data_IF_113139398611
#
_entry.id   IF_113139398611
#
_cell.length_a   1.000
_cell.length_b   1.000
_cell.length_c   1.000
_cell.angle_alpha   90.00
_cell.angle_beta   90.00
_cell.angle_gamma   90.00
#
_symmetry.space_group_name_H-M   'P 1'
#
loop_
_entity.id
_entity.type
_entity.pdbx_description
1 polymer ?
#
# COMPACT_ATOMS: atom_id res chain seq x y z
N UNK A 1 21.60 -21.57 -24.02
CA UNK A 1 22.34 -20.59 -24.29
C UNK A 1 22.31 -19.11 -23.94
N UNK A 2 23.85 -19.13 -23.49
CA UNK A 2 24.36 -18.15 -22.71
C UNK A 2 23.72 -16.35 -23.36
N UNK A 3 23.17 -15.47 -22.45
CA UNK A 3 22.70 -14.03 -23.20
C UNK A 3 23.71 -13.41 -23.33
N UNK A 4 25.06 -13.78 -23.08
CA UNK A 4 26.34 -13.02 -23.60
C UNK A 4 27.15 -13.66 -24.65
N UNK A 5 26.44 -14.84 -25.21
CA UNK A 5 26.97 -14.90 -27.20
C UNK A 5 25.71 -14.47 -28.14
N UNK A 6 24.83 -14.02 -27.47
CA UNK A 6 23.85 -13.11 -28.70
C UNK A 6 24.12 -11.99 -29.13
N UNK A 7 24.87 -11.13 -28.22
CA UNK A 7 25.74 -9.23 -28.30
C UNK A 7 27.15 -9.92 -29.36
N UNK A 8 27.14 -11.14 -29.50
CA UNK A 8 28.98 -10.76 -30.29
C UNK A 8 28.69 -11.31 -31.61
N UNK A 9 27.33 -11.43 -32.42
CA UNK A 9 26.85 -11.76 -33.95
C UNK A 9 26.19 -11.06 -34.46
N UNK A 10 26.07 -9.83 -34.39
CA UNK A 10 25.34 -8.71 -34.60
C UNK A 10 26.64 -7.56 -34.98
N UNK A 11 28.17 -7.82 -34.96
CA UNK A 11 29.31 -6.96 -35.05
C UNK A 11 30.32 -6.83 -36.26
N UNK A 12 29.43 -7.70 -37.37
CA UNK A 12 30.91 -7.44 -38.78
C UNK A 12 29.69 -7.74 -40.02
N UNK A 13 29.69 -6.95 -40.50
CA UNK A 13 29.38 -6.50 -42.06
C UNK A 13 27.68 -5.95 -42.24
N UNK A 14 28.21 -4.88 -42.82
CA UNK A 14 28.07 -3.70 -43.90
C UNK A 14 28.36 -2.40 -43.87
N UNK A 15 28.92 -1.78 -44.62
CA UNK A 15 29.21 -0.59 -45.37
C UNK A 15 27.94 -0.97 -46.61
N UNK A 16 26.75 0.35 -46.47
CA UNK A 16 26.08 0.18 -47.34
C UNK A 16 24.82 1.35 -46.78
N UNK A 17 25.39 2.97 -47.34
CA UNK A 17 24.08 3.92 -47.42
C UNK A 17 22.73 3.71 -47.69
N UNK A 18 21.69 3.22 -46.46
CA UNK A 18 21.03 3.26 -46.79
C UNK A 18 20.11 3.99 -45.26
N UNK A 19 19.54 5.12 -45.19
CA UNK A 19 18.26 5.90 -44.34
C UNK A 19 17.26 4.76 -44.33
N UNK A 20 17.15 3.87 -43.30
CA UNK A 20 16.06 3.33 -43.27
C UNK A 20 15.31 4.54 -42.56
N UNK A 21 14.02 5.10 -42.88
CA UNK A 21 13.39 5.65 -41.64
C UNK A 21 12.90 4.73 -40.58
N UNK A 22 13.19 5.15 -39.10
CA UNK A 22 12.88 4.55 -38.22
C UNK A 22 11.40 5.31 -37.93
N UNK A 23 10.41 4.31 -38.93
CA UNK A 23 9.50 4.33 -38.52
C UNK A 23 9.01 4.02 -37.06
N UNK A 24 8.67 5.36 -36.55
CA UNK A 24 8.32 5.16 -34.73
C UNK A 24 7.02 4.25 -34.87
N UNK A 25 6.88 2.66 -35.08
CA UNK A 25 5.50 1.89 -34.96
C UNK A 25 5.35 2.40 -33.43
N UNK A 26 4.52 3.42 -33.05
CA UNK A 26 3.92 3.37 -31.47
C UNK A 26 3.26 2.67 -31.74
N UNK A 27 3.90 0.89 -31.48
CA UNK A 27 2.66 -0.48 -31.19
C UNK A 27 1.35 0.24 -30.23
N UNK A 28 0.37 0.75 -30.38
CA UNK A 28 -0.74 0.63 -29.79
C UNK A 28 -0.80 -0.72 -29.27
N UNK A 29 0.05 -1.39 -28.51
CA UNK A 29 -0.56 -2.69 -27.75
C UNK A 29 -1.74 -2.30 -26.92
N UNK A 30 -2.36 -1.87 -26.86
CA UNK A 30 -4.01 -2.23 -26.39
C UNK A 30 -3.85 -3.42 -25.37
N UNK A 31 -2.80 -3.12 -24.10
CA UNK A 31 -3.24 -4.47 -23.15
C UNK A 31 -4.35 -4.87 -23.30
N UNK A 32 -4.79 -6.41 -23.55
CA UNK A 32 -6.07 -7.22 -23.90
C UNK A 32 -5.83 -8.05 -22.40
N UNK A 33 -6.20 -7.03 -21.39
CA UNK A 33 -6.73 -7.64 -20.04
C UNK A 33 -7.55 -8.76 -20.05
N UNK A 34 -6.89 -10.02 -19.71
CA UNK A 34 -8.20 -11.10 -20.29
C UNK A 34 -9.29 -11.09 -18.59
N UNK A 35 -10.19 -11.17 -19.04
CA UNK A 35 -11.23 -11.37 -18.03
C UNK A 35 -10.91 -11.69 -16.67
N UNK A 36 -10.87 -10.95 -15.36
CA UNK A 36 -10.29 -11.43 -14.21
C UNK A 36 -11.28 -12.42 -13.90
N UNK A 37 -10.79 -14.21 -13.30
CA UNK A 37 -11.67 -14.48 -12.58
C UNK A 37 -12.76 -14.23 -11.76
N UNK A 38 -12.38 -13.43 -10.71
CA UNK A 38 -12.29 -12.86 -9.53
C UNK A 38 -12.25 -13.45 -8.13
N UNK A 39 -11.22 -14.44 -8.72
CA UNK A 39 -11.39 -15.59 -7.46
C UNK A 39 -10.12 -14.94 -6.16
N UNK A 40 -9.88 -13.83 -6.48
CA UNK A 40 -8.92 -12.99 -5.67
C UNK A 40 -8.84 -11.36 -6.04
N UNK A 41 -9.25 -11.10 -4.44
CA UNK A 41 -9.67 -9.47 -4.34
C UNK A 41 -8.00 -8.68 -4.56
N UNK A 42 -7.28 -8.09 -5.57
CA UNK A 42 -6.18 -7.60 -5.03
C UNK A 42 -6.89 -5.75 -5.02
N UNK A 43 -5.25 -5.33 -4.21
CA UNK A 43 -5.24 -3.97 -3.97
C UNK A 43 -3.96 -3.52 -4.46
N UNK A 44 -3.48 -2.44 -3.87
CA UNK A 44 -2.27 -1.58 -4.43
C UNK A 44 -2.14 -0.64 -3.29
N UNK A 45 -1.11 -0.81 -3.12
CA UNK A 45 -0.39 0.05 -1.80
C UNK A 45 0.35 1.26 -2.07
N UNK A 46 -0.31 2.47 -2.03
CA UNK A 46 -0.41 3.75 -2.20
C UNK A 46 0.96 4.46 -1.83
N UNK A 47 1.53 3.99 -1.45
CA UNK A 47 3.06 4.49 -0.78
C UNK A 47 3.88 4.36 -1.51
N UNK A 48 3.82 3.09 -2.56
CA UNK A 48 4.86 2.91 -3.44
C UNK A 48 4.99 3.50 -4.57
N UNK A 49 3.94 4.43 -5.03
CA UNK A 49 3.20 5.48 -6.16
C UNK A 49 2.94 6.97 -5.92
N UNK A 50 4.12 7.13 -4.81
CA UNK A 50 4.48 8.92 -4.42
C UNK A 50 4.03 9.88 -5.46
N UNK A 51 4.59 9.45 -6.95
CA UNK A 51 4.86 9.96 -8.19
C UNK A 51 3.30 10.39 -8.73
N UNK A 52 2.89 9.50 -8.29
CA UNK A 52 1.37 9.59 -9.30
C UNK A 52 -0.31 10.14 -8.04
N UNK A 53 -0.48 11.20 -9.58
CA UNK A 53 -1.53 11.77 -8.09
C UNK A 53 -2.56 10.83 -7.92
N UNK A 54 -3.22 11.03 -6.39
CA UNK A 54 -3.83 9.83 -5.67
C UNK A 54 -5.16 9.51 -6.31
N UNK A 55 -5.51 10.35 -6.68
CA UNK A 55 -6.79 9.86 -7.99
C UNK A 55 -6.72 9.35 -9.14
N UNK A 56 -5.45 9.72 -9.66
CA UNK A 56 -5.19 8.99 -11.25
C UNK A 56 -4.42 7.87 -10.90
N UNK A 57 -3.54 7.41 -9.57
CA UNK A 57 -3.87 5.88 -9.38
C UNK A 57 -5.14 5.10 -8.95
N UNK A 58 -5.99 6.03 -8.18
CA UNK A 58 -7.15 4.92 -8.12
C UNK A 58 -8.04 4.62 -9.62
N UNK A 59 -7.73 5.97 -10.47
CA UNK A 59 -8.60 5.62 -11.71
C UNK A 59 -7.60 4.81 -12.12
N UNK A 60 -6.64 4.08 -12.56
CA UNK A 60 -5.87 2.83 -13.00
C UNK A 60 -5.97 2.07 -12.47
N UNK A 61 -6.08 1.61 -10.92
CA UNK A 61 -6.35 0.62 -10.16
C UNK A 61 -7.47 0.24 -10.64
N UNK A 62 -8.64 0.85 -10.88
CA UNK A 62 -9.60 0.60 -11.15
C UNK A 62 -10.00 -0.07 -12.43
N UNK A 63 -9.26 0.70 -13.07
CA UNK A 63 -9.09 -0.12 -14.96
C UNK A 63 -8.34 -1.04 -14.93
N UNK A 64 -7.38 -1.36 -14.20
CA UNK A 64 -7.00 -2.66 -14.31
C UNK A 64 -7.43 -3.71 -13.17
N UNK A 65 -8.93 -3.89 -12.40
CA UNK A 65 -9.33 -4.36 -11.90
C UNK A 65 -9.04 -4.47 -10.66
N UNK A 66 -8.40 -4.08 -10.24
CA UNK A 66 -8.45 -3.40 -8.31
C UNK A 66 -9.67 -3.65 -7.65
N UNK A 67 -9.80 -3.85 -6.60
CA UNK A 67 -11.08 -3.65 -5.70
C UNK A 67 -10.91 -2.10 -4.72
N UNK A 68 -9.53 -2.19 -4.70
CA UNK A 68 -9.04 -1.54 -3.12
C UNK A 68 -7.94 -0.62 -3.21
N UNK A 69 -7.64 0.35 -2.53
CA UNK A 69 -6.03 0.56 -2.86
C UNK A 69 -5.72 0.79 -1.00
N UNK A 70 -4.55 0.80 -0.57
CA UNK A 70 -4.04 -0.11 0.87
C UNK A 70 -3.18 1.09 1.78
N UNK A 71 -2.74 1.21 2.70
CA UNK A 71 -2.55 2.44 3.41
C UNK A 71 -3.20 3.60 3.00
N UNK A 72 -4.35 3.53 3.11
CA UNK A 72 -5.08 4.90 2.73
C UNK A 72 -5.64 5.67 3.81
N UNK A 73 -5.16 6.95 3.98
CA UNK A 73 -5.46 7.83 5.92
C UNK A 73 -6.79 8.28 5.16
N UNK A 74 -7.78 9.07 6.34
CA UNK A 74 -9.49 9.67 6.17
C UNK A 74 -9.15 10.45 5.00
N UNK A 75 -8.31 11.77 4.88
CA UNK A 75 -8.10 12.37 3.97
C UNK A 75 -8.37 12.15 2.19
N UNK A 76 -8.30 10.67 2.30
CA UNK A 76 -8.29 10.75 0.93
C UNK A 76 -9.32 9.54 0.76
N UNK A 77 -10.16 9.10 1.47
CA UNK A 77 -11.06 8.30 1.50
C UNK A 77 -13.20 8.55 0.68
N UNK A 78 -13.00 9.84 0.37
CA UNK A 78 -13.57 10.18 -0.50
C UNK A 78 -13.43 10.17 -1.92
N UNK A 79 -12.45 9.94 -2.19
CA UNK A 79 -11.26 9.53 -3.69
C UNK A 79 -11.73 8.20 -3.61
N UNK A 80 -11.69 7.38 -2.96
CA UNK A 80 -12.04 5.78 -2.81
C UNK A 80 -13.48 5.76 -3.04
N UNK A 81 -14.18 6.07 -2.41
CA UNK A 81 -15.59 5.98 -2.50
C UNK A 81 -15.97 6.09 -3.96
N UNK A 82 -15.95 7.62 -4.32
CA UNK A 82 -16.20 8.51 -5.97
C UNK A 82 -15.80 7.31 -6.61
N UNK A 83 -15.05 6.57 -6.50
CA UNK A 83 -14.39 5.90 -7.72
C UNK A 83 -14.66 4.32 -7.50
N UNK A 84 -15.84 3.81 -6.37
CA UNK A 84 -16.35 2.47 -5.92
C UNK A 84 -15.20 1.49 -5.48
N UNK A 85 -13.75 2.50 -5.05
CA UNK A 85 -12.43 1.15 -4.28
C UNK A 85 -12.80 1.36 -2.76
N UNK A 86 -12.23 0.54 -2.46
CA UNK A 86 -12.39 0.28 -1.03
C UNK A 86 -10.60 0.77 -0.62
N UNK A 87 -10.80 0.99 0.37
CA UNK A 87 -9.37 1.71 1.84
C UNK A 87 -9.48 0.01 2.21
N UNK A 88 -8.57 -0.62 1.36
CA UNK A 88 -8.52 -2.01 1.98
C UNK A 88 -7.64 -2.62 3.80
N UNK A 89 -7.04 -1.22 3.80
CA UNK A 89 -5.91 -1.51 5.24
C UNK A 89 -6.13 0.39 5.07
N UNK A 90 -6.61 0.71 6.48
CA UNK A 90 -6.41 2.16 6.54
C UNK A 90 -5.24 2.35 7.33
N UNK A 91 -5.02 3.28 8.00
CA UNK A 91 -3.98 4.22 8.76
C UNK A 91 -4.29 4.93 9.42
N UNK A 92 -4.02 5.21 11.18
CA UNK A 92 -4.10 6.38 11.49
C UNK A 92 -3.13 6.74 11.89
N UNK A 93 -3.24 8.56 11.55
CA UNK A 93 -1.98 9.27 12.15
C UNK A 93 -2.41 10.62 13.01
N UNK A 94 -1.86 10.47 14.35
CA UNK A 94 -2.10 11.99 15.23
C UNK A 94 -1.18 12.80 14.69
N UNK A 95 -2.22 14.34 14.84
CA UNK A 95 -1.77 15.61 14.17
C UNK A 95 -0.54 15.43 14.91
N UNK A 96 1.02 15.95 14.38
CA UNK A 96 2.17 16.06 14.74
C UNK A 96 2.61 15.30 15.52
N UNK A 97 2.08 13.62 16.00
CA UNK A 97 3.18 12.68 16.24
C UNK A 97 3.39 11.56 15.09
N UNK A 98 4.00 11.33 15.25
CA UNK A 98 4.67 10.30 14.24
C UNK A 98 4.20 8.58 14.75
N UNK A 99 2.88 8.57 14.95
CA UNK A 99 2.86 7.00 14.99
C UNK A 99 2.50 6.41 14.03
N UNK A 100 2.70 6.73 12.60
CA UNK A 100 3.22 6.10 11.48
C UNK A 100 4.56 5.24 11.17
N UNK A 101 5.17 5.45 12.06
CA UNK A 101 6.92 4.57 12.52
C UNK A 101 6.51 3.59 12.35
N UNK A 102 6.71 2.59 11.61
CA UNK A 102 7.23 1.21 11.52
C UNK A 102 7.90 0.79 13.16
N UNK A 103 8.39 1.97 13.69
CA UNK A 103 9.64 1.68 14.74
C UNK A 103 8.85 1.76 16.08
N UNK A 104 7.59 2.43 16.08
CA UNK A 104 7.55 3.40 17.23
C UNK A 104 6.00 2.68 17.68
N UNK A 105 6.10 1.42 17.85
CA UNK A 105 4.67 0.18 18.02
C UNK A 105 4.46 -0.44 19.30
N UNK A 106 3.59 -0.71 19.68
CA UNK A 106 2.88 -1.57 20.47
C UNK A 106 3.68 -2.22 21.82
N UNK A 107 5.27 -2.76 21.28
CA UNK A 107 6.07 -3.47 21.79
C UNK A 107 6.65 -2.59 22.66
N UNK A 108 6.96 -1.36 22.49
CA UNK A 108 7.30 -0.29 23.84
C UNK A 108 5.98 0.85 24.25
N UNK A 109 6.14 0.34 25.99
CA UNK A 109 5.21 0.83 26.72
C UNK A 109 4.91 2.26 26.50
N UNK A 110 6.38 2.94 25.95
CA UNK A 110 6.71 4.27 26.22
C UNK A 110 5.81 5.57 24.82
N UNK A 111 5.29 4.10 24.47
CA UNK A 111 4.25 5.23 23.13
C UNK A 111 2.45 4.63 23.71
N UNK A 112 2.48 3.45 24.82
CA UNK A 112 0.85 2.90 24.75
C UNK A 112 0.07 4.37 24.79
N UNK A 113 0.21 5.46 25.41
CA UNK A 113 -0.61 6.20 25.45
C UNK A 113 -1.28 6.69 24.46
N UNK A 114 -0.11 7.49 23.99
CA UNK A 114 -0.48 8.56 22.52
C UNK A 114 -1.18 7.21 21.04
N UNK A 115 -0.92 6.01 21.19
CA UNK A 115 -1.20 4.45 20.26
C UNK A 115 -2.80 4.39 21.34
N UNK A 116 -3.08 4.13 22.07
CA UNK A 116 -4.49 4.26 22.48
C UNK A 116 -5.44 5.01 22.38
N UNK A 117 -4.86 6.29 22.34
CA UNK A 117 -5.13 7.86 22.00
C UNK A 117 -6.02 7.65 20.52
N UNK A 118 -4.79 7.40 19.91
CA UNK A 118 -5.07 7.31 17.86
C UNK A 118 -5.93 6.52 17.84
N UNK A 119 -5.38 5.24 18.37
CA UNK A 119 -6.25 4.05 17.72
C UNK A 119 -7.77 3.89 18.13
N UNK A 120 -8.53 4.43 19.10
CA UNK A 120 -9.28 4.60 19.70
C UNK A 120 -10.33 5.57 18.68
N UNK A 121 -9.38 6.79 18.31
CA UNK A 121 -10.37 7.71 17.67
C UNK A 121 -10.12 7.40 15.94
N UNK A 122 -9.33 6.09 15.77
CA UNK A 122 -9.36 6.14 14.02
C UNK A 122 -10.04 4.83 14.09
N UNK A 123 -10.31 3.58 15.18
CA UNK A 123 -11.48 2.85 15.27
C UNK A 123 -13.02 3.23 14.36
N UNK A 124 -13.21 4.39 15.36
CA UNK A 124 -14.41 4.82 15.50
C UNK A 124 -14.64 5.68 14.15
N UNK A 125 -13.23 6.46 13.04
CA UNK A 125 -13.67 6.90 12.35
C UNK A 125 -13.73 5.55 10.89
N UNK A 126 -13.16 4.57 10.89
CA UNK A 126 -12.83 3.55 9.97
C UNK A 126 -14.47 2.90 10.08
N UNK A 127 -14.68 2.92 11.13
CA UNK A 127 -16.71 2.08 11.23
C UNK A 127 -17.38 2.79 10.61
N UNK A 128 -17.19 4.62 10.89
CA UNK A 128 -18.00 5.37 10.64
C UNK A 128 -18.16 5.51 8.77
N UNK A 129 -16.34 5.07 8.52
CA UNK A 129 -16.32 5.03 6.92
C UNK A 129 -16.53 4.37 6.12
N UNK A 130 -17.67 3.22 6.78
CA UNK A 130 -17.46 1.47 6.47
C UNK A 130 -16.52 0.77 6.22
N UNK A 131 -15.28 0.96 6.59
CA UNK A 131 -14.19 0.03 6.33
C UNK A 131 -13.63 -0.92 7.15
N UNK A 132 -13.03 -1.87 7.26
CA UNK A 132 -12.91 -3.38 8.12
C UNK A 132 -11.46 -3.04 8.66
N UNK A 133 -10.50 -2.64 8.15
CA UNK A 133 -9.34 -2.91 8.73
C UNK A 133 -8.18 -1.62 9.09
N UNK A 134 -7.86 -1.71 10.30
CA UNK A 134 -7.28 -0.52 10.64
C UNK A 134 -5.60 -1.08 10.55
N UNK A 135 -4.59 -0.51 10.29
CA UNK A 135 -3.54 -1.51 10.50
C UNK A 135 -2.75 -0.85 11.88
N UNK A 136 -1.92 -1.92 12.52
CA UNK A 136 -0.58 -1.61 13.49
C UNK A 136 0.10 -2.31 13.58
N UNK A 137 1.19 -1.91 14.31
CA UNK A 137 2.65 -2.01 14.47
C UNK A 137 2.91 -2.39 15.72
N UNK A 138 3.93 -4.15 15.40
CA UNK A 138 4.80 -3.71 16.67
C UNK A 138 5.77 -3.03 17.40
N UNK A 139 6.17 -2.30 16.23
CA UNK A 139 7.31 -1.42 16.56
C UNK A 139 8.90 -2.41 16.10
N UNK A 140 9.95 -1.32 16.86
CA UNK A 140 11.37 -1.91 16.38
C UNK A 140 11.42 -2.59 18.23
N UNK A 141 11.95 -3.77 18.12
CA UNK A 141 12.88 -4.38 19.08
C UNK A 141 13.15 -3.34 20.35
N UNK A 142 14.14 -3.13 19.50
CA UNK A 142 15.67 -2.27 20.41
C UNK A 142 15.80 -2.94 21.24
N UNK A 143 16.14 -2.35 22.84
CA UNK A 143 16.78 -3.37 24.11
C UNK A 143 15.52 -4.15 24.65
N UNK A 144 14.83 -4.34 24.15
CA UNK A 144 13.40 -5.03 24.43
C UNK A 144 13.18 -6.31 24.33
N UNK A 145 13.27 -7.57 25.44
CA UNK A 145 13.37 -8.75 25.23
C UNK A 145 11.77 -9.10 24.47
N UNK A 146 12.15 -10.31 23.78
CA UNK A 146 10.95 -10.99 23.06
C UNK A 146 9.35 -11.18 24.34
N UNK A 147 10.03 -11.84 25.36
CA UNK A 147 8.36 -11.88 26.24
C UNK A 147 8.29 -10.40 26.10
N UNK A 148 9.00 -9.43 26.84
CA UNK A 148 8.13 -8.22 27.57
C UNK A 148 7.76 -7.43 26.12
N UNK A 149 8.12 -7.41 25.16
CA UNK A 149 7.96 -6.90 23.74
C UNK A 149 6.36 -7.72 23.57
N UNK A 150 6.20 -8.79 23.52
CA UNK A 150 4.90 -9.61 23.71
C UNK A 150 3.97 -9.22 24.25
N UNK A 151 4.42 -9.48 25.77
CA UNK A 151 3.28 -9.06 27.17
C UNK A 151 3.16 -7.39 26.59
N UNK A 152 3.80 -6.38 26.33
CA UNK A 152 3.10 -4.99 25.98
C UNK A 152 2.77 -4.38 24.65
N UNK A 153 2.89 -4.89 24.14
CA UNK A 153 1.98 -5.48 22.90
C UNK A 153 0.44 -6.05 23.13
N UNK A 154 0.26 -7.09 24.23
CA UNK A 154 -1.22 -7.67 24.03
C UNK A 154 -1.45 -6.35 25.25
N UNK A 155 -0.50 -6.14 26.34
CA UNK A 155 -1.43 -5.13 27.60
C UNK A 155 -1.93 -3.67 26.14
N UNK A 156 -1.27 -3.27 25.29
CA UNK A 156 -1.38 -2.66 24.20
C UNK A 156 -3.37 -2.34 23.77
N UNK A 157 -3.00 -3.35 23.31
CA UNK A 157 -3.67 -4.26 22.23
C UNK A 157 -5.03 -4.30 23.23
N UNK A 158 -4.92 -5.17 24.29
CA UNK A 158 -6.25 -4.68 24.94
C UNK A 158 -7.14 -3.39 25.53
N UNK A 159 -6.26 -2.71 25.36
CA UNK A 159 -7.11 -0.93 25.44
C UNK A 159 -8.07 -0.50 24.47
N UNK A 160 -7.96 -1.43 23.08
CA UNK A 160 -8.34 -0.82 22.29
C UNK A 160 -9.46 -1.96 21.33
N UNK A 161 -8.94 -2.81 21.30
CA UNK A 161 -9.83 -4.26 20.85
C UNK A 161 -11.30 -4.13 21.44
N UNK A 162 -11.70 -3.82 22.54
CA UNK A 162 -13.64 -3.99 23.09
C UNK A 162 -14.12 -2.83 22.22
N UNK A 163 -13.65 -1.68 21.67
CA UNK A 163 -14.18 -0.88 20.70
C UNK A 163 -14.09 -1.10 19.44
N UNK A 164 -12.61 -2.19 19.13
CA UNK A 164 -13.19 -2.13 17.75
C UNK A 164 -13.85 -3.40 17.58
N UNK A 165 -14.05 -3.98 18.42
CA UNK A 165 -15.04 -5.32 18.35
C UNK A 165 -16.61 -5.27 18.26
N UNK A 166 -17.25 -3.81 19.08
CA UNK A 166 -17.75 -3.13 18.94
C UNK A 166 -18.54 -2.56 18.04
N UNK A 167 -17.52 -2.12 16.91
CA UNK A 167 -18.11 -1.34 15.44
C UNK A 167 -18.00 -2.37 14.47
#
# INVERSE_FOLDING_TARGET
MNRRNLLKTIGTGIAGVGVIPISSAQDNIKPTYSKLKGNINHSVSAWCYKKIPFEDLVIQSKKIGLVGVDLVGSENWDILKKHKLTSTMCYGDLEGKSTRSLTNGWCDKGFHQDLVSNYLRHIELVADAGWKNLICFSGSRREISDEDGLENCIDGLNKIIPLAEKL
#
